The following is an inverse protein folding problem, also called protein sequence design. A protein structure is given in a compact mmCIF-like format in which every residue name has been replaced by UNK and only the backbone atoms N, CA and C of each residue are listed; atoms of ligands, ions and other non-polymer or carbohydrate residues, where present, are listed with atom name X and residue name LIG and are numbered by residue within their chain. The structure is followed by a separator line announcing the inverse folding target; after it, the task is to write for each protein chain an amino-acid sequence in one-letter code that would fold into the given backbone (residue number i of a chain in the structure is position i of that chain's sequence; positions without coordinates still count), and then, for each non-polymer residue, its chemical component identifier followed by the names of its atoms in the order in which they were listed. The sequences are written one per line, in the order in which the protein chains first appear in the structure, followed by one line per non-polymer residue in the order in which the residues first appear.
data_IF_262978455464
#
_entry.id   IF_262978455464
#
_cell.length_a   1.000
_cell.length_b   1.000
_cell.length_c   1.000
_cell.angle_alpha   90.00
_cell.angle_beta   90.00
_cell.angle_gamma   90.00
#
_symmetry.space_group_name_H-M   'P 1'
#
loop_
_entity.id
_entity.type
_entity.pdbx_description
1 polymer ?
#
# COMPACT_ATOMS: atom_id res chain seq x y z
N UNK A 1 64.57 20.17 66.56
CA UNK A 1 63.69 18.90 66.20
C UNK A 1 62.14 18.72 66.41
N UNK A 2 61.56 18.34 65.51
CA UNK A 2 60.21 17.75 64.91
C UNK A 2 59.27 17.82 66.14
N UNK A 3 58.19 18.04 66.41
CA UNK A 3 57.24 17.59 67.11
C UNK A 3 56.14 16.41 66.42
N UNK A 4 55.70 15.93 67.45
CA UNK A 4 54.18 15.89 67.80
C UNK A 4 53.38 14.85 68.22
N UNK A 5 52.80 15.03 69.24
CA UNK A 5 51.65 14.15 70.07
C UNK A 5 51.23 12.83 69.74
N UNK A 6 52.35 12.18 70.71
CA UNK A 6 50.77 10.97 71.23
C UNK A 6 50.25 11.34 72.23
N UNK A 7 48.63 11.02 72.10
CA UNK A 7 47.96 10.72 72.96
C UNK A 7 47.00 9.41 72.21
N UNK A 8 47.02 8.23 72.74
CA UNK A 8 46.22 6.95 73.16
C UNK A 8 45.32 7.17 74.35
N UNK A 9 44.32 7.12 73.87
CA UNK A 9 43.51 6.32 74.93
C UNK A 9 42.82 5.90 74.35
N UNK A 10 42.37 4.51 74.76
CA UNK A 10 42.08 3.01 74.28
C UNK A 10 40.75 2.70 74.55
N UNK A 11 40.12 1.95 73.62
CA UNK A 11 39.00 1.13 73.89
C UNK A 11 37.64 1.23 74.30
N UNK A 12 36.73 1.26 73.27
CA UNK A 12 35.57 0.54 73.34
C UNK A 12 34.72 -0.10 71.86
N UNK A 13 34.66 -1.07 72.19
CA UNK A 13 33.54 -1.63 71.61
C UNK A 13 33.69 -2.26 69.66
N UNK A 14 33.60 -3.18 69.59
CA UNK A 14 32.93 -3.84 67.92
C UNK A 14 31.69 -3.89 68.02
N UNK A 15 30.84 -3.25 67.31
CA UNK A 15 29.86 -3.55 67.00
C UNK A 15 29.21 -3.35 65.19
N UNK A 16 29.40 -4.49 64.20
CA UNK A 16 28.38 -4.06 62.84
C UNK A 16 27.66 -3.44 62.58
N UNK A 17 28.11 -2.51 61.87
CA UNK A 17 26.85 -1.77 61.12
C UNK A 17 27.24 -1.75 59.70
N UNK A 18 27.45 -2.54 59.43
CA UNK A 18 27.59 -2.85 57.83
C UNK A 18 25.96 -3.59 57.28
N UNK A 19 24.83 -3.55 58.32
CA UNK A 19 23.93 -4.40 57.80
C UNK A 19 22.68 -3.53 57.54
N UNK A 20 22.45 -2.59 57.60
CA UNK A 20 21.42 -1.33 57.53
C UNK A 20 21.63 -0.75 56.32
N UNK A 21 22.68 -0.32 55.80
CA UNK A 21 22.94 0.57 54.25
C UNK A 21 22.86 -0.40 53.23
N UNK A 22 23.29 -1.33 53.08
CA UNK A 22 22.64 -2.23 51.39
C UNK A 22 21.25 -2.28 51.35
N UNK A 23 20.36 -2.74 52.65
CA UNK A 23 18.63 -3.12 52.15
C UNK A 23 18.00 -1.47 51.46
N UNK A 24 18.74 -0.51 52.19
CA UNK A 24 18.00 0.67 51.37
C UNK A 24 18.42 1.62 50.46
N UNK A 25 19.69 1.06 49.82
CA UNK A 25 20.57 1.23 48.51
C UNK A 25 19.87 0.44 47.71
N UNK A 26 19.28 -0.76 47.94
CA UNK A 26 18.45 -1.36 47.12
C UNK A 26 16.95 -1.33 46.84
N UNK A 27 16.44 -0.54 47.95
CA UNK A 27 14.90 -0.14 47.71
C UNK A 27 15.48 1.15 46.97
N UNK A 28 15.88 1.95 47.05
CA UNK A 28 16.13 3.17 46.17
C UNK A 28 16.35 2.85 44.71
N UNK A 29 17.50 1.69 44.72
CA UNK A 29 17.57 1.29 43.14
C UNK A 29 16.67 0.07 42.27
N UNK A 30 15.58 -0.19 43.64
CA UNK A 30 14.08 -0.95 42.67
C UNK A 30 13.52 -0.05 42.84
N UNK A 31 12.94 1.03 43.30
CA UNK A 31 12.21 2.22 42.90
C UNK A 31 12.44 3.25 42.02
N UNK A 32 13.72 3.05 41.50
CA UNK A 32 14.71 3.60 40.54
C UNK A 32 13.95 3.14 39.05
N UNK A 33 14.51 1.96 39.26
CA UNK A 33 14.62 0.78 38.16
C UNK A 33 12.57 0.38 37.71
N UNK A 34 11.61 0.37 38.34
CA UNK A 34 10.53 0.68 38.41
C UNK A 34 10.04 1.66 37.72
N UNK A 35 10.05 2.89 38.22
CA UNK A 35 10.19 4.47 37.57
C UNK A 35 10.60 4.09 36.01
N UNK A 36 11.60 3.72 35.77
CA UNK A 36 11.81 3.28 34.66
C UNK A 36 11.58 2.36 33.61
N UNK A 37 11.26 1.28 34.28
CA UNK A 37 10.65 0.40 33.46
C UNK A 37 8.86 1.33 33.44
N UNK A 38 8.23 1.47 34.68
CA UNK A 38 7.35 2.45 33.80
C UNK A 38 7.17 3.31 33.17
N UNK A 39 8.71 4.37 32.60
CA UNK A 39 8.57 5.33 32.13
C UNK A 39 8.51 4.93 30.32
N UNK A 40 9.38 4.03 30.43
CA UNK A 40 9.36 2.93 29.17
C UNK A 40 8.56 2.21 28.93
N UNK A 41 7.48 1.27 29.31
CA UNK A 41 6.22 1.08 29.23
C UNK A 41 4.84 1.68 28.79
N UNK A 42 5.20 3.15 29.02
CA UNK A 42 4.42 4.14 28.98
C UNK A 42 4.66 4.87 27.23
N UNK A 43 5.69 4.61 27.63
CA UNK A 43 6.71 5.31 26.14
C UNK A 43 5.93 4.34 25.17
N UNK A 44 6.56 3.14 25.24
CA UNK A 44 5.97 2.08 23.87
C UNK A 44 4.60 1.66 23.79
N UNK A 45 3.82 2.42 24.79
CA UNK A 45 2.54 2.08 24.64
C UNK A 45 1.49 3.17 24.30
N UNK A 46 2.53 4.94 23.81
CA UNK A 46 1.92 6.02 23.25
C UNK A 46 2.98 5.47 21.97
N UNK A 47 3.78 5.25 21.50
CA UNK A 47 4.42 4.86 19.94
C UNK A 47 3.35 4.30 19.88
N UNK A 48 3.23 2.57 20.21
CA UNK A 48 2.38 1.77 19.25
C UNK A 48 1.46 2.64 19.19
N UNK A 49 0.13 2.93 20.26
CA UNK A 49 -0.69 3.56 19.87
C UNK A 49 -0.78 4.86 18.85
N UNK A 50 -0.09 5.67 18.47
CA UNK A 50 0.37 6.60 17.18
C UNK A 50 0.78 5.50 16.37
N UNK A 51 1.43 4.37 16.38
CA UNK A 51 1.97 3.60 14.86
C UNK A 51 0.17 3.17 14.71
N UNK A 52 -0.22 2.65 15.48
CA UNK A 52 -2.19 1.60 15.05
C UNK A 52 -2.91 2.78 14.71
N UNK A 53 -3.08 4.08 14.92
CA UNK A 53 -3.54 5.08 14.72
C UNK A 53 -3.05 5.58 13.05
N UNK A 54 -1.53 5.64 13.02
CA UNK A 54 -1.20 6.07 11.60
C UNK A 54 -1.63 4.86 10.39
N UNK A 55 -1.60 3.74 10.58
CA UNK A 55 -2.19 2.68 10.00
C UNK A 55 -3.66 2.76 9.84
N UNK A 56 -4.29 2.84 10.84
CA UNK A 56 -6.10 2.93 10.93
C UNK A 56 -6.00 3.94 9.96
N UNK A 57 -5.39 5.33 9.95
CA UNK A 57 -5.43 6.47 9.02
C UNK A 57 -5.02 5.91 7.80
N UNK A 58 -4.04 5.39 7.50
CA UNK A 58 -3.54 4.61 6.09
C UNK A 58 -4.35 3.70 5.35
N UNK A 59 -4.97 2.91 6.33
CA UNK A 59 -6.21 1.70 5.60
C UNK A 59 -7.12 2.87 5.20
N UNK A 60 -7.48 3.26 6.10
CA UNK A 60 -9.27 4.74 5.77
C UNK A 60 -8.75 4.96 4.07
N UNK A 61 -7.25 5.97 4.76
CA UNK A 61 -6.97 6.87 3.16
C UNK A 61 -6.95 5.48 1.73
N UNK A 62 -6.41 4.67 2.15
CA UNK A 62 -6.56 3.40 0.99
C UNK A 62 -8.04 3.07 0.79
N UNK A 63 -8.74 2.78 1.98
CA UNK A 63 -10.52 2.36 0.97
C UNK A 63 -10.81 3.84 0.89
N UNK A 64 -11.09 4.82 0.87
CA UNK A 64 -11.16 5.97 0.37
C UNK A 64 -10.49 6.24 -1.35
N UNK A 65 -9.65 5.83 -1.17
CA UNK A 65 -8.76 6.19 -2.42
C UNK A 65 -9.46 5.07 -3.92
N UNK A 66 -9.56 3.41 -3.30
CA UNK A 66 -10.00 2.40 -3.66
C UNK A 66 -11.68 3.06 -4.37
N UNK A 67 -12.01 3.41 -3.06
CA UNK A 67 -13.80 3.88 -3.42
C UNK A 67 -13.86 4.86 -4.14
N UNK A 68 -12.92 5.68 -4.43
CA UNK A 68 -12.73 7.11 -5.78
C UNK A 68 -12.35 6.26 -6.99
N UNK A 69 -11.59 5.40 -6.94
CA UNK A 69 -11.03 4.83 -7.89
C UNK A 69 -12.49 4.02 -8.45
N UNK A 70 -12.93 3.30 -8.15
CA UNK A 70 -13.83 2.36 -8.67
C UNK A 70 -15.11 3.06 -9.40
N UNK A 71 -15.23 4.61 -7.92
CA UNK A 71 -16.70 5.66 -8.33
C UNK A 71 -15.72 6.07 -9.64
N UNK A 72 -14.93 6.02 -9.92
CA UNK A 72 -14.62 6.69 -11.55
C UNK A 72 -14.19 5.91 -12.58
N UNK A 73 -13.66 4.75 -12.51
CA UNK A 73 -14.30 3.39 -12.96
C UNK A 73 -15.61 3.67 -13.87
N UNK A 74 -16.70 2.84 -12.99
CA UNK A 74 -17.99 3.02 -13.21
C UNK A 74 -18.67 3.94 -13.75
N UNK A 75 -18.27 5.25 -13.59
CA UNK A 75 -18.77 6.46 -13.93
C UNK A 75 -18.44 6.59 -15.33
N UNK A 76 -16.56 6.61 -15.60
CA UNK A 76 -16.44 6.45 -17.42
C UNK A 76 -16.75 5.00 -17.68
N UNK A 77 -16.79 3.89 -17.72
CA UNK A 77 -17.66 2.68 -18.51
C UNK A 77 -18.80 2.84 -18.59
N UNK A 78 -18.99 3.46 -17.83
CA UNK A 78 -20.91 3.54 -18.08
C UNK A 78 -21.65 4.86 -18.94
N UNK A 79 -20.36 6.46 -18.60
CA UNK A 79 -21.02 7.23 -19.93
C UNK A 79 -20.25 6.42 -21.43
N UNK A 80 -19.41 5.79 -21.66
CA UNK A 80 -18.75 5.57 -22.85
C UNK A 80 -19.98 4.48 -23.18
N UNK A 81 -20.31 3.31 -22.61
CA UNK A 81 -21.35 2.18 -23.08
C UNK A 81 -22.84 2.94 -22.84
N UNK A 82 -23.15 3.76 -22.08
CA UNK A 82 -24.84 4.65 -22.72
C UNK A 82 -24.87 5.64 -23.15
N UNK A 83 -23.43 6.25 -23.72
CA UNK A 83 -23.34 7.25 -24.86
C UNK A 83 -23.64 6.43 -26.47
N UNK A 84 -22.50 5.30 -26.29
CA UNK A 84 -22.88 4.53 -27.26
C UNK A 84 -23.57 3.51 -27.58
N UNK A 85 -24.53 3.13 -26.75
CA UNK A 85 -25.90 2.59 -26.90
C UNK A 85 -26.82 3.92 -27.15
N UNK A 86 -26.89 4.93 -26.76
CA UNK A 86 -28.21 5.62 -27.19
C UNK A 86 -27.91 6.20 -28.33
N UNK A 87 -26.64 6.34 -28.72
CA UNK A 87 -25.88 7.00 -30.55
C UNK A 87 -26.31 5.72 -31.64
N UNK A 88 -26.53 4.02 -30.97
CA UNK A 88 -27.02 3.12 -31.77
C UNK A 88 -28.53 3.20 -32.17
N UNK A 89 -29.17 3.48 -30.69
CA UNK A 89 -30.68 3.35 -31.16
C UNK A 89 -31.22 4.82 -31.71
N UNK A 90 -30.30 5.82 -31.63
CA UNK A 90 -30.88 6.89 -32.36
C UNK A 90 -30.65 6.76 -33.79
N UNK A 91 -29.76 6.56 -34.45
CA UNK A 91 -29.53 6.21 -35.78
C UNK A 91 -30.25 4.64 -36.04
N UNK A 92 -31.03 4.09 -35.28
CA UNK A 92 -32.14 3.44 -35.74
C UNK A 92 -33.44 3.44 -35.94
N UNK A 93 -33.70 4.46 -35.05
CA UNK A 93 -35.13 5.40 -35.26
C UNK A 93 -35.12 5.96 -35.91
N UNK A 94 -33.95 7.04 -36.04
CA UNK A 94 -33.98 8.24 -37.31
C UNK A 94 -33.75 7.41 -38.44
N UNK A 95 -33.45 6.12 -39.21
CA UNK A 95 -33.45 5.06 -40.15
C UNK A 95 -34.80 4.91 -40.68
N UNK A 96 -35.39 4.15 -39.14
CA UNK A 96 -36.63 3.46 -39.47
C UNK A 96 -37.73 4.80 -39.86
N UNK A 97 -37.68 6.40 -38.93
CA UNK A 97 -38.63 7.62 -39.55
C UNK A 97 -38.23 8.16 -41.03
N UNK A 98 -36.85 7.81 -41.55
CA UNK A 98 -36.67 8.26 -42.90
C UNK A 98 -36.93 7.33 -43.84
N UNK A 99 -37.29 6.11 -43.70
CA UNK A 99 -37.98 5.13 -44.36
C UNK A 99 -39.43 5.38 -44.25
N UNK A 100 -40.31 5.85 -43.62
CA UNK A 100 -41.67 5.93 -43.18
C UNK A 100 -41.86 7.62 -43.47
N UNK A 101 -41.21 8.46 -44.34
CA UNK A 101 -41.22 9.47 -44.83
C UNK A 101 -41.89 10.62 -43.51
N UNK A 102 -41.14 10.58 -42.46
CA UNK A 102 -41.54 11.06 -41.30
C UNK A 102 -40.97 12.72 -41.63
N UNK A 103 -41.87 13.51 -41.20
CA UNK A 103 -41.18 14.65 -40.87
C UNK A 103 -40.24 15.59 -40.08
N UNK A 104 -39.63 16.71 -40.26
CA UNK A 104 -38.65 17.43 -39.33
C UNK A 104 -39.09 17.54 -38.06
N UNK A 105 -40.30 17.41 -37.33
CA UNK A 105 -40.42 17.76 -36.32
C UNK A 105 -40.49 16.09 -35.81
N UNK A 106 -40.80 15.02 -36.36
CA UNK A 106 -40.32 13.49 -36.09
C UNK A 106 -38.24 13.43 -35.48
N UNK A 107 -37.79 14.12 -36.79
CA UNK A 107 -36.24 13.69 -36.42
C UNK A 107 -35.74 14.43 -35.10
N UNK A 108 -37.03 15.76 -34.74
CA UNK A 108 -36.49 16.55 -33.31
C UNK A 108 -36.58 15.34 -32.63
N UNK A 109 -38.13 14.54 -32.54
CA UNK A 109 -38.35 13.90 -31.09
C UNK A 109 -37.82 12.95 -31.03
N UNK A 110 -36.92 12.32 -32.06
CA UNK A 110 -36.14 10.82 -32.21
C UNK A 110 -34.52 11.47 -31.30
N UNK A 111 -33.60 12.42 -32.02
CA UNK A 111 -32.88 12.86 -31.37
C UNK A 111 -32.85 13.14 -30.00
N UNK A 112 -33.90 13.78 -29.74
CA UNK A 112 -34.53 14.19 -28.32
C UNK A 112 -34.44 12.88 -26.86
N UNK A 113 -35.18 12.31 -28.14
CA UNK A 113 -35.70 10.49 -26.79
C UNK A 113 -34.56 9.49 -27.03
N UNK A 114 -33.38 10.08 -27.97
CA UNK A 114 -32.18 9.04 -27.97
C UNK A 114 -30.71 10.00 -27.08
N UNK A 115 -31.12 11.33 -26.24
CA UNK A 115 -30.47 11.79 -25.82
C UNK A 115 -30.89 11.34 -24.36
N UNK A 116 -32.50 11.82 -23.94
CA UNK A 116 -32.98 10.60 -22.87
C UNK A 116 -32.39 9.60 -22.31
N UNK A 117 -32.45 8.27 -23.37
CA UNK A 117 -32.46 7.05 -23.31
C UNK A 117 -31.03 7.03 -22.77
N UNK A 118 -29.73 7.30 -23.80
CA UNK A 118 -28.79 7.73 -23.52
C UNK A 118 -28.05 7.48 -22.03
N UNK A 119 -28.67 8.94 -21.34
CA UNK A 119 -27.94 9.55 -19.53
C UNK A 119 -28.95 8.22 -18.83
N UNK A 120 -30.59 7.72 -19.18
CA UNK A 120 -31.08 6.74 -18.43
C UNK A 120 -30.33 5.41 -18.62
N UNK A 121 -29.75 4.92 -19.45
CA UNK A 121 -28.73 3.87 -19.52
C UNK A 121 -27.05 4.04 -18.90
N UNK A 122 -26.61 4.75 -19.13
CA UNK A 122 -25.91 5.62 -18.64
C UNK A 122 -25.36 5.61 -16.72
N UNK A 123 -27.01 6.34 -16.32
CA UNK A 123 -26.74 6.36 -14.87
C UNK A 123 -27.07 4.83 -14.63
N UNK A 124 -27.64 4.00 -15.40
CA UNK A 124 -28.43 2.44 -14.73
C UNK A 124 -26.83 2.07 -14.83
N UNK A 125 -26.01 2.30 -15.90
CA UNK A 125 -25.06 1.14 -15.78
C UNK A 125 -24.22 1.65 -14.87
N UNK A 126 -24.05 2.89 -14.55
CA UNK A 126 -23.22 3.73 -13.58
C UNK A 126 -23.10 2.73 -12.01
N UNK A 127 -24.38 3.06 -11.89
CA UNK A 127 -24.94 2.59 -10.27
C UNK A 127 -24.81 0.76 -10.65
N UNK A 128 -25.16 0.01 -11.51
CA UNK A 128 -25.24 -1.31 -11.44
C UNK A 128 -23.84 -1.51 -11.64
N UNK A 129 -22.61 -1.00 -12.06
CA UNK A 129 -21.27 -1.51 -12.26
C UNK A 129 -20.75 -1.15 -11.06
N UNK A 130 -21.21 0.02 -10.21
CA UNK A 130 -20.95 0.34 -9.33
C UNK A 130 -21.16 -0.61 -8.34
N UNK A 131 -22.66 -1.28 -7.91
CA UNK A 131 -22.89 -2.08 -7.22
C UNK A 131 -22.51 -3.75 -7.08
N UNK A 132 -21.67 -3.68 -8.21
CA UNK A 132 -21.12 -5.27 -8.66
C UNK A 132 -19.70 -4.83 -8.20
N UNK A 133 -18.90 -3.83 -8.48
CA UNK A 133 -17.90 -3.79 -8.20
C UNK A 133 -17.94 -3.92 -6.53
N UNK A 134 -18.75 -2.98 -5.87
CA UNK A 134 -18.74 -2.94 -4.54
C UNK A 134 -19.03 -4.79 -3.81
N UNK A 135 -19.62 -5.23 -4.56
CA UNK A 135 -20.11 -6.77 -4.04
C UNK A 135 -18.52 -7.34 -4.06
N UNK A 136 -18.18 -6.99 -5.27
CA UNK A 136 -16.69 -7.69 -5.68
C UNK A 136 -15.50 -7.12 -4.24
N UNK A 137 -15.92 -6.14 -3.77
CA UNK A 137 -14.51 -5.52 -2.47
C UNK A 137 -15.04 -6.43 -1.46
N UNK A 138 -16.24 -6.31 -1.18
CA UNK A 138 -16.88 -6.87 0.49
C UNK A 138 -16.16 -8.50 0.99
N UNK A 139 -16.60 -9.37 0.37
CA UNK A 139 -15.94 -10.47 0.53
C UNK A 139 -15.50 -12.07 0.02
N UNK A 140 -16.48 -11.63 -1.18
CA UNK A 140 -15.93 -13.63 -2.46
C UNK A 140 -14.32 -13.37 -2.93
N UNK A 141 -14.55 -12.30 -3.90
CA UNK A 141 -12.99 -11.95 -4.49
C UNK A 141 -12.04 -11.51 -4.33
N UNK A 142 -11.62 -10.85 -3.01
CA UNK A 142 -10.45 -11.10 -2.70
C UNK A 142 -10.18 -12.26 -2.12
N UNK A 143 -10.74 -13.23 -1.50
CA UNK A 143 -10.24 -14.97 -1.50
C UNK A 143 -10.29 -15.68 -2.92
N UNK A 144 -10.70 -15.77 -3.57
CA UNK A 144 -10.86 -15.88 -5.44
C UNK A 144 -9.68 -15.24 -5.83
N UNK A 145 -9.32 -14.57 -5.94
CA UNK A 145 -8.05 -13.72 -6.69
C UNK A 145 -7.05 -14.30 -6.15
N UNK A 146 -6.72 -14.65 -4.88
CA UNK A 146 -5.38 -14.91 -4.17
C UNK A 146 -5.19 -16.24 -4.89
N UNK A 147 -6.33 -17.05 -5.22
CA UNK A 147 -6.05 -18.82 -5.72
C UNK A 147 -5.74 -19.12 -7.48
N UNK A 148 -6.39 -18.13 -8.21
CA UNK A 148 -6.01 -18.54 -9.69
C UNK A 148 -5.44 -17.67 -10.45
N UNK A 149 -4.49 -18.15 -11.28
CA UNK A 149 -2.88 -17.48 -11.47
C UNK A 149 -2.67 -17.17 -13.11
N UNK A 150 -3.55 -17.14 -13.73
CA UNK A 150 -3.00 -16.33 -15.04
C UNK A 150 -2.87 -14.75 -15.16
N UNK A 151 -3.66 -13.98 -14.54
CA UNK A 151 -3.39 -12.91 -14.96
C UNK A 151 -2.60 -11.73 -13.85
N UNK A 152 -1.86 -13.21 -12.94
CA UNK A 152 -0.34 -12.85 -11.74
C UNK A 152 0.76 -12.66 -13.14
N UNK A 153 1.35 -11.74 -12.75
CA UNK A 153 2.61 -11.62 -13.34
C UNK A 153 3.58 -11.69 -12.81
N UNK A 154 4.66 -12.40 -12.82
CA UNK A 154 5.84 -12.70 -11.37
C UNK A 154 7.31 -12.49 -12.80
N UNK A 155 8.19 -11.87 -11.69
CA UNK A 155 9.58 -11.87 -12.62
C UNK A 155 10.12 -11.57 -11.44
N UNK A 156 11.53 -12.74 -11.47
CA UNK A 156 12.34 -12.30 -10.33
C UNK A 156 13.73 -12.16 -10.97
N UNK A 157 14.33 -10.65 -10.05
CA UNK A 157 15.47 -10.59 -10.28
C UNK A 157 16.52 -10.54 -9.43
N UNK A 158 17.43 -10.73 -10.01
CA UNK A 158 19.11 -11.22 -8.92
C UNK A 158 19.42 -9.79 -8.85
N UNK A 159 19.92 -8.98 -7.95
CA UNK A 159 20.80 -8.06 -7.67
C UNK A 159 21.80 -8.43 -6.53
N UNK A 160 23.09 -7.81 -6.94
CA UNK A 160 24.00 -7.82 -6.01
C UNK A 160 24.51 -6.84 -4.90
N UNK A 161 23.07 -6.76 -4.50
CA UNK A 161 23.50 -6.22 -2.78
C UNK A 161 22.33 -7.14 -1.70
N UNK A 162 23.34 -6.63 -0.78
CA UNK A 162 22.88 -7.10 0.87
C UNK A 162 21.13 -6.86 0.91
N UNK A 163 20.64 -7.85 1.22
CA UNK A 163 19.25 -7.38 1.90
C UNK A 163 18.55 -6.33 2.03
N UNK A 164 19.00 -5.75 2.97
CA UNK A 164 18.81 -4.55 3.61
C UNK A 164 18.82 -3.34 2.27
N UNK A 165 19.77 -3.28 1.42
CA UNK A 165 19.61 -2.31 0.12
C UNK A 165 18.89 -2.81 -0.24
N UNK A 166 18.72 -3.56 -0.79
CA UNK A 166 17.33 -4.55 -1.79
C UNK A 166 15.96 -4.13 -1.43
N UNK A 167 15.80 -3.66 -0.27
CA UNK A 167 14.28 -3.56 0.37
C UNK A 167 14.30 -1.77 0.29
N UNK A 168 15.26 -1.42 0.59
CA UNK A 168 15.36 -0.06 0.17
C UNK A 168 14.98 0.66 -1.37
N UNK A 169 16.11 -0.31 -2.22
CA UNK A 169 15.93 0.24 -3.62
C UNK A 169 14.23 -0.19 -4.12
N UNK A 170 13.54 -1.16 -3.64
CA UNK A 170 12.06 -1.76 -3.82
C UNK A 170 11.43 -0.29 -3.09
N UNK A 171 11.59 -0.17 -2.24
CA UNK A 171 11.24 1.05 -1.50
C UNK A 171 10.66 2.27 -2.49
N UNK A 172 12.27 2.55 -3.12
CA UNK A 172 12.11 3.96 -3.80
C UNK A 172 11.89 3.52 -4.90
N UNK A 173 11.99 2.78 -5.48
CA UNK A 173 11.58 2.40 -6.92
C UNK A 173 10.32 2.56 -7.13
N UNK A 174 9.06 1.77 -6.02
CA UNK A 174 7.73 1.75 -6.03
C UNK A 174 7.33 3.38 -5.57
N UNK A 175 8.23 3.81 -4.77
CA UNK A 175 7.50 5.78 -4.16
C UNK A 175 8.18 6.37 -5.03
N UNK A 176 8.85 6.11 -6.00
CA UNK A 176 9.01 7.36 -7.29
C UNK A 176 8.29 6.91 -8.03
N UNK A 177 7.21 6.47 -8.08
CA UNK A 177 6.09 6.07 -9.59
C UNK A 177 5.12 6.89 -9.01
N UNK A 178 4.78 7.84 -10.03
CA UNK A 178 3.64 8.86 -10.18
C UNK A 178 2.62 8.24 -10.61
N UNK A 179 1.10 7.87 -9.52
CA UNK A 179 0.17 8.09 -8.99
C UNK A 179 0.04 6.94 -8.58
N UNK A 180 0.95 6.78 -8.18
CA UNK A 180 1.44 4.69 -6.89
C UNK A 180 1.56 5.32 -5.73
N UNK A 181 0.20 4.22 -4.96
CA UNK A 181 0.32 4.84 -3.48
C UNK A 181 0.79 3.38 -2.73
N UNK A 182 2.00 3.77 -1.97
CA UNK A 182 2.22 2.52 -1.38
C UNK A 182 1.57 2.17 -0.21
N UNK A 183 0.94 1.02 0.23
CA UNK A 183 0.01 0.08 0.90
C UNK A 183 0.66 -0.16 2.07
N UNK A 184 1.74 -0.90 2.07
CA UNK A 184 2.71 -1.46 3.03
C UNK A 184 3.67 -1.56 2.79
N UNK A 185 5.07 -1.52 3.54
CA UNK A 185 6.24 -2.17 4.05
C UNK A 185 5.89 -2.61 5.30
N UNK A 186 6.89 -3.87 4.99
CA UNK A 186 7.41 -5.03 5.81
C UNK A 186 8.80 -4.93 5.60
N UNK A 187 9.38 -4.30 6.25
CA UNK A 187 10.66 -4.91 6.12
C UNK A 187 11.70 -5.96 6.79
N UNK A 188 10.87 -6.80 7.84
CA UNK A 188 11.62 -7.99 8.22
C UNK A 188 10.85 -9.24 7.44
N UNK A 189 9.74 -9.65 6.48
CA UNK A 189 9.25 -9.75 5.28
C UNK A 189 10.09 -9.17 4.26
N UNK A 190 10.60 -8.70 4.19
CA UNK A 190 11.24 -8.10 3.37
C UNK A 190 9.99 -7.73 2.10
N UNK A 191 8.78 -7.76 2.27
CA UNK A 191 7.54 -7.22 0.84
C UNK A 191 7.33 -5.67 1.08
N UNK A 192 7.07 -5.36 0.18
CA UNK A 192 6.87 -3.96 -0.23
C UNK A 192 5.51 -3.85 -1.27
N UNK A 193 4.73 -3.16 -0.66
CA UNK A 193 3.47 -3.23 -1.99
C UNK A 193 2.58 -1.76 -2.00
N UNK A 194 2.30 -1.81 -3.26
CA UNK A 194 1.40 -0.51 -3.58
C UNK A 194 0.80 -0.40 -4.92
N UNK A 195 -0.19 -0.17 -4.80
CA UNK A 195 -1.67 0.10 -5.71
C UNK A 195 -1.07 1.47 -6.34
N UNK A 196 -1.17 0.90 -7.91
CA UNK A 196 -1.36 1.83 -8.80
C UNK A 196 -2.97 2.30 -9.33
N UNK A 197 -3.13 4.32 -9.17
CA UNK A 197 -3.99 4.34 -9.65
C UNK A 197 -4.91 4.16 -10.77
N UNK A 198 -6.18 3.97 -10.65
CA UNK A 198 -7.40 4.04 -11.73
C UNK A 198 -6.82 4.52 -12.52
N UNK A 199 -7.34 4.65 -13.72
CA UNK A 199 -7.53 4.87 -14.97
C UNK A 199 -8.96 4.73 -15.78
N UNK A 200 -9.29 5.27 -17.00
CA UNK A 200 -10.57 5.36 -17.51
C UNK A 200 -10.16 3.88 -18.14
N UNK A 201 -9.15 3.33 -18.55
CA UNK A 201 -8.88 1.50 -19.03
C UNK A 201 -8.91 0.79 -17.64
N UNK A 202 -8.39 1.10 -16.82
CA UNK A 202 -8.12 -0.11 -15.43
C UNK A 202 -8.76 0.74 -14.33
N UNK A 203 -9.06 -0.50 -13.79
CA UNK A 203 -9.45 0.29 -12.28
C UNK A 203 -7.97 0.20 -11.11
N UNK A 204 -7.13 0.15 -11.32
CA UNK A 204 -5.94 -0.08 -11.24
C UNK A 204 -4.94 -1.24 -10.62
N UNK A 205 -4.18 -1.50 -10.32
CA UNK A 205 -3.43 -2.76 -10.37
C UNK A 205 -2.41 -2.92 -8.81
N UNK A 206 -2.63 -4.19 -7.96
CA UNK A 206 -1.59 -4.14 -6.74
C UNK A 206 -0.01 -4.72 -7.54
N UNK A 207 1.03 -3.66 -7.07
CA UNK A 207 2.00 -4.04 -7.27
C UNK A 207 2.56 -4.31 -6.47
N UNK A 208 3.74 -5.34 -6.19
CA UNK A 208 4.27 -5.69 -4.85
C UNK A 208 5.53 -6.36 -5.26
N UNK A 209 6.56 -6.11 -4.56
CA UNK A 209 8.04 -6.52 -4.24
C UNK A 209 7.99 -7.21 -2.93
N UNK A 210 8.62 -9.05 -2.65
CA UNK A 210 9.23 -9.51 -2.26
C UNK A 210 10.90 -9.71 -1.97
N UNK A 211 11.40 -9.43 -1.56
CA UNK A 211 13.29 -9.38 -1.33
C UNK A 211 13.56 -10.31 -0.48
N UNK A 212 13.98 -11.62 -1.24
CA UNK A 212 14.20 -12.80 -0.49
C UNK A 212 15.99 -12.12 -0.36
N UNK A 213 16.81 -12.87 0.82
CA UNK A 213 18.44 -13.07 0.69
C UNK A 213 18.28 -13.93 -0.32
N UNK A 214 20.00 -13.76 -0.94
CA UNK A 214 20.66 -15.27 -1.90
C UNK A 214 22.11 -15.48 -0.89
N UNK A 215 22.67 -14.29 -0.79
CA UNK A 215 23.92 -14.41 -0.23
C UNK A 215 24.14 -13.39 0.88
N UNK A 216 24.89 -13.06 1.52
CA UNK A 216 25.00 -11.53 2.23
C UNK A 216 25.18 -10.59 1.57
N UNK A 217 25.80 -10.68 0.44
CA UNK A 217 25.53 -9.36 -0.44
C UNK A 217 24.86 -9.88 -1.78
N UNK A 218 24.24 -10.63 -2.26
CA UNK A 218 23.04 -10.21 -3.01
C UNK A 218 21.97 -10.93 -2.30
N UNK A 219 20.46 -10.24 -2.95
CA UNK A 219 19.20 -11.18 -3.07
C UNK A 219 18.45 -11.22 -4.23
N UNK A 220 17.09 -11.63 -4.02
CA UNK A 220 16.21 -11.84 -5.07
C UNK A 220 15.24 -10.71 -4.93
N UNK A 221 14.69 -10.33 -5.88
CA UNK A 221 13.51 -9.28 -5.47
C UNK A 221 12.53 -10.24 -6.62
N UNK A 222 11.64 -10.81 -6.05
CA UNK A 222 10.56 -11.26 -6.94
C UNK A 222 9.59 -9.95 -6.51
N UNK A 223 9.33 -9.38 -8.11
CA UNK A 223 8.69 -8.87 -8.03
C UNK A 223 6.96 -9.36 -9.00
N UNK A 224 6.05 -8.86 -8.86
CA UNK A 224 4.97 -9.03 -9.09
C UNK A 224 3.64 -7.85 -9.46
N UNK A 225 2.80 -8.36 -10.04
CA UNK A 225 1.53 -7.04 -10.78
C UNK A 225 0.48 -8.25 -10.57
N UNK A 226 -0.80 -7.80 -10.15
CA UNK A 226 -1.98 -7.91 -10.63
C UNK A 226 -3.27 -6.96 -10.72
N UNK A 227 -4.13 -7.22 -11.61
CA UNK A 227 -5.12 -6.13 -11.63
C UNK A 227 -5.81 -6.16 -10.87
N UNK A 228 -6.34 -5.20 -9.87
CA UNK A 228 -7.18 -5.00 -9.34
C UNK A 228 -8.89 -5.29 -9.84
N UNK A 229 -9.78 -6.35 -9.06
CA UNK A 229 -11.11 -5.72 -9.25
C UNK A 229 -11.83 -6.49 -10.88
N UNK A 230 -10.71 -6.97 -11.48
CA UNK A 230 -10.79 -7.42 -13.06
C UNK A 230 -10.46 -9.35 -13.20
N UNK A 231 -11.21 -9.88 -13.88
CA UNK A 231 -10.60 -11.08 -14.68
C UNK A 231 -9.86 -10.94 -15.82
N UNK A 232 -9.80 -9.62 -16.39
CA UNK A 232 -9.33 -9.34 -17.64
C UNK A 232 -7.59 -8.19 -17.46
N UNK A 233 -6.58 -9.16 -17.72
CA UNK A 233 -5.31 -7.92 -18.06
C UNK A 233 -5.31 -7.00 -19.48
N UNK A 234 -5.44 -6.00 -19.00
CA UNK A 234 -5.13 -4.84 -20.09
C UNK A 234 -3.72 -4.91 -20.60
N UNK A 235 -3.15 -5.62 -20.36
CA UNK A 235 -1.65 -5.93 -20.51
C UNK A 235 -0.82 -4.72 -19.90
N UNK A 236 -1.20 -4.13 -18.93
CA UNK A 236 -0.25 -3.08 -17.94
C UNK A 236 0.41 -4.07 -16.55
N UNK A 237 -0.41 -5.20 -16.68
CA UNK A 237 0.80 -6.07 -15.49
C UNK A 237 1.87 -6.54 -15.82
N UNK A 238 1.89 -6.73 -17.32
CA UNK A 238 3.18 -7.26 -17.94
C UNK A 238 4.62 -6.01 -17.59
N UNK A 239 3.71 -5.32 -18.38
CA UNK A 239 4.62 -3.69 -18.45
C UNK A 239 5.10 -3.13 -17.48
N UNK A 240 4.28 -2.95 -16.21
CA UNK A 240 4.54 -2.80 -14.21
C UNK A 240 5.62 -3.80 -14.22
N UNK A 241 5.83 -5.04 -14.37
CA UNK A 241 6.78 -5.93 -13.78
C UNK A 241 8.02 -5.63 -14.76
N UNK A 242 7.94 -5.60 -15.96
CA UNK A 242 9.52 -5.41 -16.69
C UNK A 242 9.95 -4.13 -16.16
N UNK A 243 9.15 -3.08 -16.49
CA UNK A 243 9.66 -1.54 -16.12
C UNK A 243 10.07 -1.66 -14.54
N UNK A 244 9.39 -2.09 -13.83
CA UNK A 244 10.49 -2.64 -12.09
C UNK A 244 11.46 -3.43 -12.18
N UNK A 245 11.50 -4.56 -13.05
CA UNK A 245 12.51 -5.23 -12.93
C UNK A 245 13.68 -4.63 -13.83
N UNK A 246 13.69 -4.04 -14.87
CA UNK A 246 14.41 -3.25 -15.42
C UNK A 246 15.27 -2.11 -14.60
N UNK A 247 14.95 -1.46 -13.64
CA UNK A 247 15.04 -0.37 -12.82
C UNK A 247 15.35 -1.15 -11.40
N UNK A 248 15.16 -2.05 -11.00
CA UNK A 248 16.00 -2.58 -10.03
C UNK A 248 16.92 -3.27 -10.40
N UNK A 249 17.08 -3.83 -11.49
CA UNK A 249 18.77 -4.41 -12.42
C UNK A 249 19.64 -3.16 -12.01
N UNK A 250 18.78 -1.87 -12.84
CA UNK A 250 20.03 -1.02 -13.32
C UNK A 250 20.23 -0.02 -12.01
N UNK A 251 19.52 -0.06 -10.84
CA UNK A 251 20.02 0.47 -9.87
C UNK A 251 20.79 -0.53 -8.84
N UNK A 252 20.80 -1.70 -9.27
CA UNK A 252 21.69 -2.93 -8.70
C UNK A 252 22.66 -2.71 -9.06
N UNK A 253 23.16 -2.68 -10.34
CA UNK A 253 24.58 -2.32 -10.98
C UNK A 253 24.90 -1.40 -10.81
N UNK A 254 24.13 0.37 -10.65
CA UNK A 254 24.71 1.59 -10.39
C UNK A 254 25.31 1.44 -8.50
N UNK A 255 24.84 0.68 -7.49
CA UNK A 255 25.11 0.59 -6.42
C UNK A 255 26.49 0.06 -6.33
N UNK A 256 26.49 -1.45 -6.97
CA UNK A 256 27.62 -1.78 -7.20
C UNK A 256 28.67 -1.31 -7.95
N UNK A 257 28.88 -0.02 -8.68
CA UNK A 257 30.10 0.66 -9.60
C UNK A 257 30.18 1.15 -8.00
N UNK A 258 29.30 2.26 -7.47
CA UNK A 258 29.47 3.34 -6.18
C UNK A 258 30.26 2.94 -5.32
N UNK A 259 30.24 1.57 -5.03
CA UNK A 259 31.03 0.65 -3.73
C UNK A 259 32.29 0.29 -4.46
N UNK A 260 32.83 0.54 -5.05
CA UNK A 260 34.13 -0.35 -5.74
C UNK A 260 34.83 0.85 -6.25
N UNK A 261 34.20 2.28 -5.96
CA UNK A 261 35.11 3.52 -6.02
C UNK A 261 35.58 3.82 -4.63
#
# INVERSE_FOLDING_TARGET
MTESNIERESASEGGSDNGKELPAVIESRVTRISRIIGALSEFEQEELSSEIQALKVRRAHARLANTRNLIIFSVHSALVAGVSAGLLIGALMMSVAIALGGDFIALGTIIQMSIAFAGSIALFSAVYMFLLLKAATTSMARELSLKHSKLYKMRKVEIPVPLKEGIELSITALASKKGWHLESINRDEGTVISQTSASSRSPGELVGMKVDPLTENSCVVNIYSKPMYTALDFGKSLYNVNLLAKEIEEAGVVHQLLKMQ
#
